data_IF_428206418933
#
_entry.id   IF_428206418933
#
_cell.length_a   1.000
_cell.length_b   1.000
_cell.length_c   1.000
_cell.angle_alpha   90.00
_cell.angle_beta   90.00
_cell.angle_gamma   90.00
#
_symmetry.space_group_name_H-M   'P 1'
#
loop_
_entity.id
_entity.type
_entity.pdbx_description
1 polymer ?
#
# COMPACT_ATOMS: atom_id res chain seq x y z
N UNK A 1 6.49 -11.25 6.25
CA UNK A 1 6.04 -11.20 5.05
C UNK A 1 7.37 -11.88 4.50
N UNK A 2 6.88 -12.92 3.41
CA UNK A 2 7.84 -13.36 2.59
C UNK A 2 8.03 -12.60 1.23
N UNK A 3 8.93 -12.92 0.42
CA UNK A 3 9.21 -12.90 -0.96
C UNK A 3 8.63 -13.76 -1.80
N UNK A 4 7.68 -13.25 -2.74
CA UNK A 4 7.19 -14.39 -3.77
C UNK A 4 7.72 -13.47 -5.02
N UNK A 5 8.25 -14.68 -6.61
CA UNK A 5 8.92 -14.48 -7.51
C UNK A 5 7.94 -13.51 -8.36
N UNK A 6 6.60 -13.46 -8.62
CA UNK A 6 6.02 -12.72 -8.92
C UNK A 6 5.21 -11.29 -8.38
N UNK A 7 5.46 -11.13 -7.27
CA UNK A 7 4.98 -9.96 -6.47
C UNK A 7 5.99 -9.56 -5.50
N UNK A 8 6.00 -8.17 -4.92
CA UNK A 8 6.44 -7.86 -3.78
C UNK A 8 6.18 -8.28 -2.83
N UNK A 9 7.00 -8.18 -1.62
CA UNK A 9 6.54 -8.67 -0.03
C UNK A 9 6.53 -7.26 0.08
N UNK A 10 6.04 -7.42 1.53
CA UNK A 10 5.47 -5.97 1.93
C UNK A 10 6.84 -4.78 2.13
N UNK A 11 7.70 -5.75 3.12
CA UNK A 11 8.99 -4.64 3.04
C UNK A 11 9.33 -3.90 1.75
N UNK A 12 9.76 -5.00 0.66
CA UNK A 12 10.10 -4.43 -0.98
C UNK A 12 8.86 -3.24 -1.39
N UNK A 13 7.70 -3.96 -1.36
CA UNK A 13 6.60 -2.51 -1.27
C UNK A 13 7.24 -1.01 -0.58
N UNK A 14 7.51 -1.05 0.45
CA UNK A 14 7.76 0.01 1.70
C UNK A 14 9.15 0.10 1.02
N UNK A 15 10.11 -0.35 1.22
CA UNK A 15 11.48 0.39 0.48
C UNK A 15 10.92 1.36 -1.34
N UNK A 16 10.68 0.91 -2.17
CA UNK A 16 9.85 1.80 -3.40
C UNK A 16 8.98 2.87 -2.96
N UNK A 17 8.52 2.45 -1.74
CA UNK A 17 7.74 3.62 -1.78
C UNK A 17 8.57 4.80 -1.04
N UNK A 18 9.45 4.58 -0.31
CA UNK A 18 10.28 5.38 0.11
C UNK A 18 10.91 5.84 -0.80
N UNK A 19 11.36 5.12 -1.63
CA UNK A 19 12.40 5.86 -3.11
C UNK A 19 11.24 6.72 -4.04
N UNK A 20 10.52 6.33 -3.82
CA UNK A 20 9.48 7.14 -5.02
C UNK A 20 8.78 8.99 -4.17
N UNK A 21 8.35 8.87 -2.87
CA UNK A 21 8.15 9.20 -1.84
C UNK A 21 6.80 10.07 -2.24
N UNK A 22 5.55 8.96 -2.61
CA UNK A 22 4.33 9.54 -3.00
C UNK A 22 3.82 10.56 -1.65
N UNK A 23 2.87 11.09 -1.44
CA UNK A 23 1.72 11.94 -0.63
C UNK A 23 1.67 10.54 0.16
N UNK A 24 0.91 9.59 -0.02
CA UNK A 24 0.00 8.71 -0.23
C UNK A 24 0.15 7.65 -0.53
N UNK A 25 0.32 6.13 -0.04
CA UNK A 25 0.28 4.81 -0.49
C UNK A 25 -0.92 4.11 -0.42
N UNK A 26 -1.13 3.04 -0.90
CA UNK A 26 -2.76 2.49 -1.05
C UNK A 26 -2.01 0.64 -1.46
N UNK A 27 -1.51 0.08 -0.57
CA UNK A 27 -1.10 -1.64 -0.79
C UNK A 27 -2.44 -2.40 -1.35
N UNK A 28 -2.15 -2.64 -2.48
CA UNK A 28 -3.64 -3.66 -2.92
C UNK A 28 -2.46 -4.86 -3.24
N UNK A 29 -3.26 -6.50 -3.38
CA UNK A 29 -3.63 -7.58 -4.00
C UNK A 29 -2.77 -8.22 -2.81
N UNK A 30 -3.41 -7.70 -1.41
CA UNK A 30 -3.04 -8.05 -0.18
C UNK A 30 -3.29 -9.98 0.08
N UNK A 31 -2.37 -10.71 0.08
CA UNK A 31 -2.73 -12.32 0.39
C UNK A 31 -3.06 -12.50 1.58
N UNK A 32 -3.61 -13.58 2.40
CA UNK A 32 -4.10 -14.35 3.51
C UNK A 32 -3.17 -13.59 4.92
N UNK A 33 -1.82 -13.32 4.75
CA UNK A 33 -0.81 -13.07 5.97
C UNK A 33 -1.04 -12.08 6.37
N UNK A 34 -1.55 -10.91 5.57
CA UNK A 34 -2.12 -9.63 5.59
C UNK A 34 -2.80 -8.93 6.21
N UNK A 35 -3.12 -8.90 7.42
CA UNK A 35 -4.07 -8.98 8.10
C UNK A 35 -4.34 -7.03 8.27
N UNK A 36 -5.92 -6.48 7.94
CA UNK A 36 -5.78 -5.12 7.93
C UNK A 36 -5.04 -4.28 8.70
N UNK A 37 -5.56 -4.65 9.93
CA UNK A 37 -5.58 -3.79 11.46
C UNK A 37 -3.56 -4.21 11.48
N UNK A 38 -3.32 -5.19 11.95
CA UNK A 38 -2.29 -5.35 11.94
C UNK A 38 -1.20 -4.26 10.22
N UNK A 39 -1.04 -4.49 9.30
CA UNK A 39 -0.36 -3.83 8.29
C UNK A 39 -0.65 -2.57 9.16
N UNK A 40 -1.96 -2.09 8.85
CA UNK A 40 -2.32 -0.43 8.85
C UNK A 40 -1.23 0.20 10.37
N UNK A 41 -1.15 -0.63 11.31
CA UNK A 41 -0.47 -0.23 12.40
C UNK A 41 1.36 -0.72 12.23
N UNK A 42 1.29 -1.41 11.71
CA UNK A 42 3.35 -1.81 10.92
C UNK A 42 3.34 -1.03 10.05
N UNK A 43 2.59 -0.35 8.74
CA UNK A 43 3.00 0.32 7.93
C UNK A 43 3.38 2.26 8.30
N UNK A 44 4.15 2.98 7.80
CA UNK A 44 4.33 4.62 8.28
C UNK A 44 2.60 4.86 7.62
N UNK A 45 2.46 6.25 8.51
CA UNK A 45 1.24 6.96 8.35
C UNK A 45 0.23 7.32 7.15
N UNK A 46 1.37 7.40 6.07
CA UNK A 46 1.18 7.70 4.52
C UNK A 46 0.82 6.39 3.84
N UNK A 47 0.95 5.13 4.33
CA UNK A 47 0.87 4.09 3.65
C UNK A 47 -0.09 3.38 4.67
N UNK A 48 -1.57 3.36 3.92
CA UNK A 48 -2.35 1.95 4.42
C UNK A 48 -3.00 0.58 3.40
N UNK A 49 -3.06 0.20 4.10
CA UNK A 49 -3.50 -1.57 3.31
C UNK A 49 -5.01 -0.70 2.87
N UNK A 50 -5.27 -1.13 1.33
CA UNK A 50 -6.83 -1.31 0.96
C UNK A 50 -7.56 -2.18 1.18
N UNK A 51 -8.82 -1.42 1.19
CA UNK A 51 -10.67 -2.59 1.27
C UNK A 51 -11.28 -2.78 0.13
N UNK A 52 -11.81 -3.84 0.28
CA UNK A 52 -12.66 -3.63 -0.96
C UNK A 52 -14.16 -2.42 -0.53
N UNK A 53 -14.14 -1.43 -1.75
CA UNK A 53 -14.94 -0.58 -1.85
C UNK A 53 -14.22 1.09 -1.37
N UNK A 54 -13.03 1.03 -1.22
CA UNK A 54 -12.26 1.92 -1.04
C UNK A 54 -12.29 3.02 -2.14
N UNK A 55 -12.69 4.33 -1.49
CA UNK A 55 -12.62 5.34 -2.36
C UNK A 55 -11.82 6.44 -2.29
N UNK A 56 -11.00 6.95 -3.60
CA UNK A 56 -9.87 7.85 -3.70
C UNK A 56 -10.30 8.51 -4.59
N UNK A 57 -10.55 9.76 -3.78
CA UNK A 57 -11.18 10.77 -4.87
C UNK A 57 -9.68 11.95 -4.54
N UNK A 58 -9.31 12.67 -6.25
CA UNK A 58 -8.45 13.31 -6.68
C UNK A 58 -8.97 14.59 -7.23
N UNK A 59 -8.11 15.43 -6.94
CA UNK A 59 -8.98 16.39 -8.17
C UNK A 59 -8.33 16.12 -8.92
N UNK A 60 -9.54 17.20 -10.38
CA UNK A 60 -9.47 16.67 -11.92
C UNK A 60 -9.28 17.81 -12.32
N UNK A 61 -8.21 18.07 -13.46
CA UNK A 61 -8.19 19.90 -13.55
C UNK A 61 -8.31 19.38 -15.34
N UNK A 62 -9.45 19.88 -16.05
CA UNK A 62 -9.55 20.07 -17.57
C UNK A 62 -8.76 21.01 -17.75
N UNK A 63 -8.11 20.51 -18.94
CA UNK A 63 -7.40 22.12 -19.82
C UNK A 63 -8.64 22.81 -20.44
#
# INVERSE_FOLDING_TARGET
>A
YNTHPSHLSLGQALGWIERLAPNKAVLTHMHVPLDYAVVMVETPEHVVPAYDGMVVEIPYESE
#
